data_IF_002863155030
#
_entry.id   IF_002863155030
#
_cell.length_a   1.000
_cell.length_b   1.000
_cell.length_c   1.000
_cell.angle_alpha   90.00
_cell.angle_beta   90.00
_cell.angle_gamma   90.00
#
_symmetry.space_group_name_H-M   'P 1'
#
loop_
_entity.id
_entity.type
_entity.pdbx_description
1 polymer ?
#
# COMPACT_ATOMS: atom_id res chain seq x y z
N UNK A 1 -7.87 -48.54 12.57
CA UNK A 1 -8.91 -47.49 13.30
C UNK A 1 -7.72 -46.29 13.70
N UNK A 2 -7.33 -45.49 12.58
CA UNK A 2 -6.94 -44.29 12.19
C UNK A 2 -7.77 -43.00 12.65
N UNK A 3 -7.10 -42.61 14.17
CA UNK A 3 -7.99 -41.58 14.71
C UNK A 3 -7.21 -40.22 13.46
N UNK A 4 -8.12 -39.45 12.62
CA UNK A 4 -7.78 -38.71 12.06
C UNK A 4 -7.71 -37.53 12.63
N UNK A 5 -7.28 -37.27 14.12
CA UNK A 5 -6.59 -35.75 14.05
C UNK A 5 -6.54 -34.89 13.25
N UNK A 6 -7.58 -33.87 12.74
CA UNK A 6 -7.56 -32.67 11.89
C UNK A 6 -6.85 -32.01 12.91
N UNK A 7 -5.80 -31.38 12.54
CA UNK A 7 -5.32 -30.19 12.94
C UNK A 7 -5.91 -29.08 13.15
N UNK A 8 -6.24 -28.88 14.44
CA UNK A 8 -7.07 -27.75 14.26
C UNK A 8 -6.22 -26.43 13.78
N UNK A 9 -6.48 -25.73 12.32
CA UNK A 9 -5.76 -24.88 12.37
C UNK A 9 -5.57 -23.59 13.10
N UNK A 10 -4.88 -22.98 13.50
CA UNK A 10 -4.56 -22.13 14.16
C UNK A 10 -5.14 -20.74 13.23
N UNK A 11 -5.93 -19.67 14.17
CA UNK A 11 -6.49 -18.53 13.03
C UNK A 11 -5.35 -17.75 12.97
N UNK A 12 -5.37 -16.65 12.14
CA UNK A 12 -4.33 -15.79 11.68
C UNK A 12 -4.23 -14.91 13.57
N UNK A 13 -3.16 -14.18 13.87
CA UNK A 13 -3.26 -13.32 14.83
C UNK A 13 -2.46 -11.99 14.65
N UNK A 14 -3.14 -11.17 14.97
CA UNK A 14 -2.42 -10.00 14.48
C UNK A 14 -1.18 -9.69 15.15
N UNK A 15 0.25 -9.46 14.75
CA UNK A 15 0.97 -9.26 15.39
C UNK A 15 1.69 -8.01 15.47
N UNK A 16 1.37 -6.87 14.21
CA UNK A 16 1.85 -5.97 14.48
C UNK A 16 0.60 -5.08 13.43
N UNK A 17 0.46 -3.52 13.27
CA UNK A 17 -0.07 -2.93 12.94
C UNK A 17 0.07 -1.34 12.50
N UNK A 18 0.52 -1.08 10.81
CA UNK A 18 1.32 0.25 10.97
C UNK A 18 0.12 0.71 10.09
N UNK A 19 -0.05 2.19 10.06
CA UNK A 19 -0.97 3.27 9.76
C UNK A 19 -0.60 4.32 9.70
N UNK A 20 -0.39 5.24 7.96
CA UNK A 20 -0.45 6.48 7.94
C UNK A 20 -1.61 6.80 7.06
N UNK A 21 -2.49 8.00 8.02
CA UNK A 21 -3.88 8.70 7.22
C UNK A 21 -3.48 9.53 5.81
N UNK A 22 -4.50 9.45 5.40
CA UNK A 22 -4.72 10.86 3.84
C UNK A 22 -3.49 11.77 3.67
N UNK A 23 -2.46 11.93 3.16
CA UNK A 23 -1.77 13.34 3.30
C UNK A 23 -1.57 13.84 1.96
N UNK A 24 -1.56 14.68 1.44
CA UNK A 24 -1.26 15.06 0.08
C UNK A 24 0.45 14.43 -0.68
N UNK A 25 0.04 14.21 -1.45
CA UNK A 25 1.38 13.86 -2.11
C UNK A 25 2.48 15.00 -2.84
N UNK A 26 1.93 15.93 -3.46
CA UNK A 26 2.33 17.27 -3.84
C UNK A 26 2.06 18.50 -3.22
N UNK A 27 2.94 18.72 -2.76
CA UNK A 27 2.83 20.22 -1.39
C UNK A 27 3.80 21.23 -2.82
N UNK A 28 3.07 22.31 -1.99
CA UNK A 28 3.33 23.42 -3.24
C UNK A 28 5.60 24.10 -2.91
N UNK A 29 6.28 22.81 -1.79
CA UNK A 29 7.31 22.71 -2.01
C UNK A 29 7.76 22.21 -2.59
N UNK A 30 7.55 21.57 -3.32
CA UNK A 30 7.86 20.22 -4.03
C UNK A 30 7.72 20.55 -5.38
N UNK A 31 9.38 20.56 -5.90
CA UNK A 31 9.51 21.26 -7.45
C UNK A 31 9.05 20.67 -8.54
N UNK A 32 8.42 19.09 -8.52
CA UNK A 32 7.44 18.76 -9.15
C UNK A 32 6.44 18.87 -9.02
N UNK A 33 5.57 19.55 -7.77
CA UNK A 33 4.09 20.11 -8.22
C UNK A 33 4.46 21.56 -8.69
N UNK A 34 5.20 22.47 -9.29
CA UNK A 34 5.11 23.74 -9.61
C UNK A 34 4.55 23.24 -10.90
N UNK A 35 4.91 22.08 -11.90
CA UNK A 35 4.91 21.67 -13.32
C UNK A 35 3.49 20.86 -13.36
N UNK A 36 2.75 20.67 -12.29
CA UNK A 36 1.44 20.06 -12.32
C UNK A 36 0.09 20.82 -12.37
N UNK A 37 -0.95 20.35 -13.92
CA UNK A 37 -1.92 21.17 -13.35
C UNK A 37 -2.91 20.26 -13.67
N UNK A 38 -3.59 20.52 -12.11
CA UNK A 38 -4.87 19.71 -12.50
C UNK A 38 -6.04 19.81 -12.79
N UNK A 39 -6.48 19.02 -13.24
CA UNK A 39 -7.72 19.68 -14.45
C UNK A 39 -8.62 18.76 -13.15
N UNK A 40 -9.18 17.86 -13.10
CA UNK A 40 -9.83 16.93 -12.66
C UNK A 40 -9.73 16.38 -11.20
N UNK A 41 -10.41 15.94 -10.05
CA UNK A 41 -10.33 15.35 -9.03
C UNK A 41 -11.40 14.79 -8.74
N UNK A 42 -11.05 12.85 -8.56
CA UNK A 42 -12.14 12.74 -8.23
C UNK A 42 -13.20 12.53 -6.49
N UNK A 43 -14.61 12.50 -6.88
CA UNK A 43 -15.10 12.84 -5.75
C UNK A 43 -15.37 11.96 -4.69
N UNK A 44 -14.74 10.82 -5.13
CA UNK A 44 -14.85 9.67 -3.50
C UNK A 44 -13.13 9.50 -3.49
N UNK A 45 -13.22 8.81 -2.32
CA UNK A 45 -11.78 8.38 -2.40
C UNK A 45 -11.87 6.56 -2.83
N UNK A 46 -10.92 6.24 -3.44
CA UNK A 46 -10.70 5.10 -3.82
C UNK A 46 -10.13 4.12 -2.50
N UNK A 47 -10.53 2.76 -3.04
CA UNK A 47 -10.11 1.95 -1.32
C UNK A 47 -9.58 0.63 -2.33
N UNK A 48 -8.19 -0.03 -1.81
CA UNK A 48 -7.92 -1.37 -2.34
C UNK A 48 -7.11 -2.17 -1.21
N UNK A 49 -7.59 -3.04 -1.13
CA UNK A 49 -7.23 -4.41 0.08
C UNK A 49 -6.35 -5.89 -0.80
N UNK A 50 -5.17 -5.85 -0.33
CA UNK A 50 -4.17 -6.65 -0.67
C UNK A 50 -3.52 -7.44 -0.22
N UNK A 51 -3.69 -8.68 -0.46
CA UNK A 51 -2.58 -9.44 0.60
C UNK A 51 -1.60 -10.32 -0.20
N UNK A 52 -0.94 -10.39 0.81
CA UNK A 52 1.04 -11.13 0.21
C UNK A 52 1.01 -12.04 1.32
N UNK A 53 1.61 -12.74 0.99
CA UNK A 53 2.61 -14.05 2.18
C UNK A 53 4.08 -13.94 2.33
N UNK A 54 4.36 -13.59 3.24
CA UNK A 54 5.51 -12.57 3.27
C UNK A 54 6.65 -14.40 3.48
N UNK A 55 7.62 -14.27 2.83
CA UNK A 55 8.67 -15.41 3.39
C UNK A 55 10.09 -15.26 3.22
N UNK A 56 11.12 -16.15 4.07
CA UNK A 56 12.01 -15.20 4.80
C UNK A 56 13.10 -15.95 3.50
N UNK A 57 13.16 -16.35 2.22
CA UNK A 57 13.42 -16.75 1.06
C UNK A 57 13.70 -15.61 0.29
N UNK A 58 12.59 -14.55 0.60
CA UNK A 58 12.87 -13.25 -0.17
C UNK A 58 13.12 -11.79 0.07
N UNK A 59 14.13 -12.49 1.31
CA UNK A 59 14.80 -10.81 1.73
C UNK A 59 14.59 -10.91 3.06
N UNK A 60 14.68 -9.53 3.56
CA UNK A 60 14.72 -8.89 4.87
C UNK A 60 12.76 -8.79 4.90
N UNK A 61 12.16 -9.08 6.03
CA UNK A 61 10.80 -8.61 6.28
C UNK A 61 10.51 -7.07 5.38
N UNK A 62 11.37 -6.08 6.40
CA UNK A 62 11.17 -4.66 5.73
C UNK A 62 11.06 -4.52 4.46
N UNK A 63 12.13 -5.02 3.77
CA UNK A 63 12.02 -5.24 2.25
C UNK A 63 10.63 -5.74 1.23
N UNK A 64 10.11 -6.53 2.43
CA UNK A 64 9.07 -7.37 1.68
C UNK A 64 7.92 -6.55 2.50
N UNK A 65 8.06 -5.75 2.84
CA UNK A 65 6.72 -4.93 3.35
C UNK A 65 6.74 -3.95 2.88
N UNK A 66 7.78 -3.16 2.27
CA UNK A 66 7.70 -2.19 1.75
C UNK A 66 7.65 -2.42 -0.07
N UNK A 67 7.96 -3.57 -0.20
CA UNK A 67 7.49 -3.78 -1.67
C UNK A 67 6.22 -4.58 -1.83
N UNK A 68 5.23 -5.01 -0.76
CA UNK A 68 3.93 -4.59 -0.75
C UNK A 68 2.92 -3.79 -0.68
N UNK A 69 3.72 -2.67 -0.02
CA UNK A 69 3.06 -1.46 -0.15
C UNK A 69 3.04 -0.67 -1.48
N UNK A 70 4.44 -0.39 -2.01
CA UNK A 70 4.81 -0.14 -3.25
C UNK A 70 3.61 -0.80 -4.27
N UNK A 71 3.64 -2.17 -4.47
CA UNK A 71 2.84 -2.81 -5.24
C UNK A 71 1.36 -3.02 -5.00
N UNK A 72 0.94 -2.09 -3.99
CA UNK A 72 -0.40 -2.14 -3.38
C UNK A 72 -0.78 -0.60 -4.01
N UNK A 73 -0.34 0.22 -4.12
CA UNK A 73 -0.01 1.55 -4.87
C UNK A 73 -0.25 1.23 -6.46
N UNK A 74 0.28 0.50 -6.56
CA UNK A 74 0.47 0.79 -8.21
C UNK A 74 -0.49 0.17 -8.57
N UNK A 75 -1.45 -1.06 -8.27
CA UNK A 75 -2.73 -1.74 -8.07
C UNK A 75 -3.45 -0.46 -7.73
N UNK A 76 -3.41 0.28 -7.03
CA UNK A 76 -4.70 1.13 -6.82
C UNK A 76 -4.60 2.26 -7.87
N UNK A 77 -3.21 2.89 -8.52
CA UNK A 77 -2.87 3.35 -9.88
C UNK A 77 -3.55 3.00 -10.80
N UNK A 78 -3.56 1.74 -11.26
CA UNK A 78 -4.10 1.01 -12.29
C UNK A 78 -5.71 0.92 -12.67
N UNK A 79 -6.39 0.81 -11.32
CA UNK A 79 -7.48 0.77 -10.88
C UNK A 79 -8.37 2.38 -11.01
N UNK A 80 -7.93 3.45 -11.13
CA UNK A 80 -8.03 4.42 -10.94
C UNK A 80 -7.73 5.39 -12.71
N UNK A 81 -6.53 4.99 -13.17
CA UNK A 81 -6.34 4.90 -14.79
C UNK A 81 -7.36 4.45 -15.53
N UNK A 82 -7.98 3.42 -15.00
CA UNK A 82 -9.82 2.75 -15.60
C UNK A 82 -10.76 3.56 -15.52
N UNK A 83 -10.50 4.72 -14.71
CA UNK A 83 -11.03 5.75 -14.28
C UNK A 83 -11.27 7.12 -15.02
N UNK A 84 -9.93 6.95 -15.71
CA UNK A 84 -9.35 8.37 -16.58
C UNK A 84 -8.62 8.95 -15.58
N UNK A 85 -8.20 8.83 -14.24
CA UNK A 85 -7.35 9.37 -13.27
C UNK A 85 -5.81 9.10 -13.67
N UNK A 86 -4.63 10.11 -13.30
CA UNK A 86 -3.53 9.63 -13.99
C UNK A 86 -2.45 9.76 -12.61
N UNK A 87 -2.98 10.07 -11.94
CA UNK A 87 -1.82 10.59 -10.62
C UNK A 87 -2.58 9.45 -8.99
N UNK A 88 -2.08 10.18 -7.97
CA UNK A 88 -2.91 9.82 -7.01
C UNK A 88 -2.42 10.93 -5.67
N UNK A 89 -3.65 11.96 -5.71
CA UNK A 89 -3.25 13.28 -5.47
C UNK A 89 -3.23 13.60 -3.74
N UNK A 90 -3.54 12.56 -3.26
CA UNK A 90 -3.86 12.03 -1.35
C UNK A 90 -3.87 10.79 -1.44
N UNK A 91 -3.27 9.95 -0.67
CA UNK A 91 -2.53 8.72 -0.35
C UNK A 91 -2.44 8.40 1.06
N UNK A 92 -3.19 7.43 1.66
CA UNK A 92 -2.69 6.88 3.42
C UNK A 92 -3.03 5.79 2.79
N UNK A 93 -2.66 5.11 4.18
CA UNK A 93 -2.47 3.03 3.82
C UNK A 93 -2.35 2.40 5.40
N UNK A 94 -3.00 1.15 5.27
CA UNK A 94 -3.13 0.47 6.85
C UNK A 94 -2.18 -0.70 6.20
N UNK A 95 -0.91 -0.73 7.43
CA UNK A 95 -0.77 -2.84 6.71
C UNK A 95 -0.65 -3.22 8.55
N UNK A 96 -1.27 -3.98 7.99
CA UNK A 96 -1.43 -5.48 8.98
C UNK A 96 -0.76 -6.59 8.79
N UNK A 97 0.05 -6.71 10.09
CA UNK A 97 0.33 -8.16 10.13
C UNK A 97 0.26 -9.19 10.55
N UNK A 98 0.29 -10.18 9.83
CA UNK A 98 -0.72 -11.67 10.34
C UNK A 98 0.41 -12.76 10.77
N UNK A 99 0.12 -13.38 11.53
CA UNK A 99 1.08 -14.81 12.01
C UNK A 99 0.11 -16.20 12.21
N UNK A 100 0.37 -17.35 11.32
CA UNK A 100 -0.12 -18.32 11.63
C UNK A 100 0.95 -19.55 11.69
N UNK A 101 1.17 -19.57 12.97
CA UNK A 101 2.61 -20.54 13.79
C UNK A 101 3.61 -20.08 12.86
N UNK A 102 4.29 -20.92 11.41
CA UNK A 102 5.23 -20.23 11.44
C UNK A 102 5.57 -19.13 9.81
N UNK A 103 3.95 -19.34 9.47
CA UNK A 103 3.41 -18.55 8.38
C UNK A 103 3.07 -16.81 8.88
N UNK A 104 3.39 -15.66 7.81
CA UNK A 104 3.68 -14.61 8.14
C UNK A 104 2.49 -14.09 6.73
N UNK A 105 1.98 -13.14 6.75
CA UNK A 105 1.06 -12.57 6.49
C UNK A 105 0.78 -10.88 6.02
N UNK A 106 0.66 -10.61 5.15
CA UNK A 106 0.65 -8.97 5.33
C UNK A 106 -0.82 -8.38 4.40
N UNK A 107 -1.79 -7.71 4.86
CA UNK A 107 -2.87 -7.27 4.53
C UNK A 107 -2.45 -5.79 4.65
N UNK A 108 -2.36 -5.15 3.08
CA UNK A 108 -2.73 -3.46 2.82
C UNK A 108 -4.11 -3.64 2.45
N UNK A 109 -4.44 -2.10 3.70
CA UNK A 109 -5.44 -1.56 2.61
C UNK A 109 -4.85 0.29 2.16
N UNK A 110 -5.03 -0.23 1.37
CA UNK A 110 -4.38 1.34 0.58
C UNK A 110 -5.62 2.10 0.41
N UNK A 111 -5.82 3.62 0.94
CA UNK A 111 -6.62 4.55 -0.22
C UNK A 111 -6.30 5.79 -0.42
N UNK A 112 -6.91 6.16 -1.51
CA UNK A 112 -6.33 7.26 -2.38
C UNK A 112 -7.27 8.31 -2.87
N UNK A 113 -7.25 9.46 -3.31
CA UNK A 113 -7.85 10.62 -4.04
C UNK A 113 -7.19 10.75 -5.44
N UNK A 114 -7.90 9.68 -6.25
CA UNK A 114 -7.16 10.33 -7.81
C UNK A 114 -7.69 11.68 -8.31
N UNK A 115 -6.99 11.78 -9.05
CA UNK A 115 -6.35 13.41 -10.01
C UNK A 115 -6.49 13.03 -11.42
N UNK A 116 -6.70 13.83 -12.37
CA UNK A 116 -6.35 13.82 -13.76
C UNK A 116 -5.34 15.24 -13.31
N UNK A 117 -4.04 15.15 -13.83
CA UNK A 117 -3.19 16.18 -13.84
C UNK A 117 -2.59 15.99 -15.27
N UNK A 118 -2.10 17.28 -16.28
CA UNK A 118 -1.08 17.47 -16.88
C UNK A 118 0.34 18.28 -16.25
N UNK A 119 1.48 17.73 -17.07
CA UNK A 119 2.27 18.12 -16.64
C UNK A 119 3.65 17.19 -16.44
N UNK A 120 5.03 17.20 -16.19
CA UNK A 120 6.20 16.30 -15.70
C UNK A 120 5.38 15.45 -14.37
N UNK A 121 4.48 14.08 -15.16
CA UNK A 121 4.03 13.33 -13.89
C UNK A 121 5.04 12.21 -13.65
N UNK A 122 5.03 11.94 -12.44
CA UNK A 122 6.16 10.56 -12.12
C UNK A 122 5.61 10.05 -11.32
N UNK A 123 4.41 9.66 -11.06
CA UNK A 123 3.33 9.03 -10.23
C UNK A 123 3.80 7.59 -9.69
N UNK A 124 4.54 6.87 -10.77
CA UNK A 124 4.67 5.29 -11.03
C UNK A 124 6.03 4.96 -10.66
N UNK A 125 7.07 5.71 -10.39
CA UNK A 125 8.48 6.37 -9.40
C UNK A 125 8.21 6.85 -7.82
N UNK A 126 6.95 7.49 -7.43
CA UNK A 126 6.82 8.19 -6.54
C UNK A 126 6.58 6.84 -5.07
N UNK A 127 7.61 6.48 -4.18
CA UNK A 127 6.85 5.53 -3.64
C UNK A 127 5.88 5.91 -2.42
N UNK A 128 4.97 4.97 -1.87
CA UNK A 128 3.90 5.06 -1.04
C UNK A 128 4.23 6.33 0.53
N UNK A 129 3.44 7.45 0.50
CA UNK A 129 3.66 8.26 1.81
C UNK A 129 4.25 7.40 3.25
N UNK A 130 5.49 8.33 3.80
CA UNK A 130 5.90 7.63 4.42
C UNK A 130 6.26 6.20 4.62
N UNK A 131 6.69 5.80 3.82
CA UNK A 131 7.38 4.49 3.56
C UNK A 131 8.36 3.82 4.79
N UNK A 132 9.38 4.72 4.89
CA UNK A 132 9.90 4.96 6.29
C UNK A 132 10.09 4.31 7.36
N UNK A 133 8.60 4.44 7.60
CA UNK A 133 7.74 3.72 8.66
C UNK A 133 7.94 2.05 9.11
N UNK A 134 8.27 2.00 8.48
CA UNK A 134 8.68 0.17 7.83
C UNK A 134 9.92 -0.25 8.16
N UNK A 135 10.61 0.87 7.97
CA UNK A 135 12.42 0.39 8.25
C UNK A 135 12.53 0.75 9.84
N UNK A 136 11.68 0.54 10.60
CA UNK A 136 11.72 0.26 12.12
C UNK A 136 11.06 -0.73 12.76
N UNK A 137 12.04 -2.02 13.17
CA UNK A 137 12.21 -1.94 14.38
C UNK A 137 13.84 -3.33 14.70
N UNK A 138 14.39 -2.59 15.24
CA UNK A 138 15.21 -4.09 15.89
C UNK A 138 14.70 -3.85 17.67
#
# INVERSE_FOLDING_TARGET
>A
MFLSFRRKEQPWEVVDCKAVNPVLMYSEDDEEAEDLDVHSISNTVTHGTYVFDLSYKHGPPERQLQGALSFSQQQLLREVEKKGFNILLVEGWKLTILRRGKYNRVEVQYSARAAKAEGKIHQHRRPPPFIGVLDSQH
#
